data_IF_111783491289
#
_entry.id   IF_111783491289
#
_cell.length_a   1.000
_cell.length_b   1.000
_cell.length_c   1.000
_cell.angle_alpha   90.00
_cell.angle_beta   90.00
_cell.angle_gamma   90.00
#
_symmetry.space_group_name_H-M   'P 1'
#
loop_
_entity.id
_entity.type
_entity.pdbx_description
1 polymer ?
#
# COMPACT_ATOMS: atom_id res chain seq x y z
N UNK A 1 6.78 -21.61 11.78
CA UNK A 1 5.28 -20.66 11.12
C UNK A 1 5.94 -19.46 11.38
N UNK A 2 5.08 -18.85 10.33
CA UNK A 2 5.34 -17.30 10.30
C UNK A 2 3.92 -16.30 11.17
N UNK A 3 4.53 -15.25 11.91
CA UNK A 3 3.47 -14.68 12.42
C UNK A 3 2.57 -14.18 11.58
N UNK A 4 1.13 -14.03 11.35
CA UNK A 4 0.16 -13.27 10.94
C UNK A 4 -0.33 -12.36 11.58
N UNK A 5 0.17 -11.19 10.86
CA UNK A 5 -0.13 -9.75 11.31
C UNK A 5 -1.85 -9.65 11.46
N UNK A 6 -1.94 -8.85 12.62
CA UNK A 6 -3.24 -8.63 12.59
C UNK A 6 -3.60 -7.10 12.33
N UNK A 7 -5.25 -6.58 11.26
CA UNK A 7 -4.93 -4.77 11.39
C UNK A 7 -4.13 -3.87 12.23
N UNK A 8 -4.34 -4.22 13.67
CA UNK A 8 -4.87 -3.47 14.75
C UNK A 8 -3.43 -2.95 15.00
N UNK A 9 -2.12 -4.50 14.91
CA UNK A 9 -0.48 -3.96 15.52
C UNK A 9 -0.28 -4.06 14.12
N UNK A 10 -0.64 -4.13 12.66
CA UNK A 10 -0.19 -3.13 11.86
C UNK A 10 -0.59 -1.75 12.03
N UNK A 11 -1.95 -0.87 12.66
CA UNK A 11 -1.83 0.45 12.73
C UNK A 11 -1.28 0.66 13.57
N UNK A 12 -0.56 0.03 15.19
CA UNK A 12 0.25 0.63 16.31
C UNK A 12 1.92 0.56 15.13
N UNK A 13 2.25 0.22 14.90
CA UNK A 13 3.30 -0.54 14.08
C UNK A 13 3.52 1.27 13.08
N UNK A 14 2.11 1.12 11.74
CA UNK A 14 2.40 2.61 11.13
C UNK A 14 2.65 3.71 11.92
N UNK A 15 1.89 4.33 13.16
CA UNK A 15 1.75 5.36 13.81
C UNK A 15 2.95 5.10 14.92
N UNK A 16 3.61 4.50 15.15
CA UNK A 16 5.24 4.45 15.85
C UNK A 16 5.96 4.56 14.94
N UNK A 17 6.20 4.08 13.82
CA UNK A 17 6.68 4.49 12.59
C UNK A 17 6.71 6.05 12.24
N UNK A 18 5.47 7.31 12.89
CA UNK A 18 5.72 8.25 12.61
C UNK A 18 4.74 8.29 11.58
N UNK A 19 3.75 7.79 11.04
CA UNK A 19 2.82 7.91 10.11
C UNK A 19 2.01 8.94 10.92
N UNK A 20 1.50 10.44 10.47
CA UNK A 20 0.44 11.45 11.06
C UNK A 20 -0.71 11.24 10.76
N UNK A 21 -2.10 10.72 11.48
CA UNK A 21 -3.11 10.69 11.85
C UNK A 21 -3.39 12.06 10.90
N UNK A 22 -5.06 12.09 9.76
CA UNK A 22 -5.08 13.55 9.25
C UNK A 22 -3.95 14.05 7.99
N UNK A 23 -2.54 13.54 8.20
CA UNK A 23 -2.05 13.99 7.01
C UNK A 23 -2.05 13.44 5.35
N UNK A 24 -1.51 13.61 4.79
CA UNK A 24 -1.05 12.55 3.07
C UNK A 24 0.12 11.95 3.38
N UNK A 25 -0.08 10.88 2.56
CA UNK A 25 1.05 9.39 2.61
C UNK A 25 0.97 8.48 1.66
N UNK A 26 2.15 9.13 0.97
CA UNK A 26 2.67 8.33 -0.32
C UNK A 26 3.27 6.98 -0.05
N UNK A 27 2.43 6.30 -0.35
CA UNK A 27 3.18 4.42 0.13
C UNK A 27 3.80 3.88 -1.39
N UNK A 28 5.03 3.63 -1.17
CA UNK A 28 5.67 2.62 -1.94
C UNK A 28 5.51 1.06 -1.17
N UNK A 29 4.96 0.33 -1.86
CA UNK A 29 5.09 -1.26 -1.12
C UNK A 29 5.18 -2.16 -1.45
N UNK A 30 5.72 -3.49 -1.21
CA UNK A 30 6.14 -4.96 -1.64
C UNK A 30 5.57 -5.59 -0.89
N UNK A 31 4.03 -6.23 -1.28
CA UNK A 31 2.98 -6.85 -0.72
C UNK A 31 4.05 -8.10 -0.13
N UNK A 32 4.98 -8.83 -0.95
CA UNK A 32 6.37 -10.03 -1.09
C UNK A 32 6.63 -9.69 0.20
N UNK A 33 7.40 -8.44 0.92
CA UNK A 33 7.79 -7.96 1.93
C UNK A 33 7.18 -7.60 3.54
N UNK A 34 6.03 -7.72 3.23
CA UNK A 34 4.51 -7.21 4.35
C UNK A 34 4.18 -8.71 4.75
N UNK A 35 4.32 -9.25 3.45
CA UNK A 35 3.35 -10.86 4.05
C UNK A 35 4.25 -11.56 5.14
N UNK A 36 3.52 -12.39 6.21
CA UNK A 36 2.10 -12.99 5.81
C UNK A 36 1.58 -11.63 6.86
N UNK A 37 0.00 -11.55 6.70
CA UNK A 37 -0.97 -10.53 6.71
C UNK A 37 -2.24 -11.53 6.63
N UNK A 38 -3.01 -11.62 8.33
CA UNK A 38 -4.59 -12.41 8.13
C UNK A 38 -5.69 -11.88 7.02
N UNK A 39 -5.41 -10.78 6.75
CA UNK A 39 -6.56 -10.03 5.85
C UNK A 39 -6.04 -9.73 4.52
N UNK A 40 -4.49 -10.17 4.46
CA UNK A 40 -3.57 -10.29 3.37
C UNK A 40 -3.78 -8.89 2.34
N UNK A 41 -3.40 -8.21 0.95
CA UNK A 41 -3.50 -6.94 0.82
C UNK A 41 -4.42 -5.89 1.23
N UNK A 42 -5.88 -6.32 1.35
CA UNK A 42 -6.59 -5.37 1.74
C UNK A 42 -6.24 -5.37 3.11
N UNK A 43 -6.13 -5.93 4.14
CA UNK A 43 -5.64 -5.62 5.14
C UNK A 43 -4.93 -4.04 5.83
N UNK A 44 -3.67 -4.63 4.90
CA UNK A 44 -2.52 -3.37 4.50
C UNK A 44 -3.27 -1.93 3.99
N UNK A 45 -3.98 -2.10 3.54
CA UNK A 45 -4.99 -1.02 2.72
C UNK A 45 -5.64 -0.28 4.00
N UNK A 46 -6.34 -0.97 4.12
CA UNK A 46 -6.93 -1.13 5.61
C UNK A 46 -6.39 -0.31 7.03
N UNK A 47 -5.37 -1.26 7.19
CA UNK A 47 -4.06 -0.52 8.40
C UNK A 47 -3.59 0.98 8.33
N UNK A 48 -3.39 1.01 6.80
CA UNK A 48 -2.82 2.45 6.19
C UNK A 48 -3.90 3.83 6.78
N UNK A 49 -4.73 3.44 5.81
CA UNK A 49 -6.23 4.18 5.62
C UNK A 49 -7.04 4.30 7.33
N UNK A 50 -6.92 3.46 8.60
CA UNK A 50 -6.98 3.46 9.77
C UNK A 50 -5.96 4.51 10.44
N UNK A 51 -4.64 4.62 10.13
CA UNK A 51 -3.42 4.29 10.58
C UNK A 51 -3.69 6.27 10.28
N UNK A 52 -4.26 6.83 8.85
CA UNK A 52 -4.33 7.97 8.96
C UNK A 52 -5.55 8.96 9.20
N UNK A 53 -6.71 8.03 9.60
CA UNK A 53 -8.37 8.19 9.90
C UNK A 53 -8.78 8.75 8.61
N UNK A 54 -9.99 9.84 9.08
CA UNK A 54 -11.08 9.82 7.96
C UNK A 54 -10.80 11.34 7.36
N UNK A 55 -9.92 11.48 7.75
CA UNK A 55 -9.28 13.62 7.53
C UNK A 55 -7.97 13.22 6.32
N UNK A 56 -7.14 11.35 6.38
CA UNK A 56 -5.61 11.45 6.07
C UNK A 56 -6.02 11.60 4.34
N UNK A 57 -5.49 11.35 3.82
CA UNK A 57 -5.56 11.21 2.44
C UNK A 57 -3.37 9.97 1.96
N UNK A 58 -4.54 8.59 1.66
CA UNK A 58 -3.71 7.89 1.32
C UNK A 58 -3.31 7.61 -0.65
N UNK A 59 -1.87 8.01 -0.78
CA UNK A 59 -1.65 7.82 -1.96
C UNK A 59 -0.66 7.00 -2.40
N UNK A 60 -1.14 5.95 -3.40
CA UNK A 60 -0.09 5.22 -4.12
C UNK A 60 -0.17 5.54 -5.62
N UNK A 61 1.14 4.93 -6.32
CA UNK A 61 1.41 5.35 -7.24
C UNK A 61 0.55 3.87 -8.00
N UNK A 62 0.09 4.66 -9.66
CA UNK A 62 -0.96 3.63 -9.99
C UNK A 62 -0.72 3.65 -11.62
N UNK A 63 0.48 4.03 -12.91
CA UNK A 63 0.88 4.06 -13.69
C UNK A 63 0.51 2.36 -14.03
N UNK A 64 0.35 2.19 -15.74
CA UNK A 64 0.30 1.40 -16.41
C UNK A 64 2.03 1.14 -17.02
N UNK A 65 2.59 1.27 -17.08
CA UNK A 65 4.20 1.44 -17.50
C UNK A 65 3.88 0.81 -18.87
N UNK A 66 3.08 1.18 -19.95
CA UNK A 66 2.50 0.63 -21.25
C UNK A 66 3.26 1.91 -22.00
N UNK A 67 3.93 1.41 -22.53
CA UNK A 67 4.27 3.32 -23.43
C UNK A 67 3.44 2.97 -24.82
N UNK A 68 3.13 1.96 -25.26
CA UNK A 68 2.18 2.08 -26.70
C UNK A 68 0.67 2.04 -26.61
N UNK A 69 0.18 1.66 -25.32
CA UNK A 69 -1.22 1.81 -24.88
C UNK A 69 -1.87 2.92 -24.39
N UNK A 70 -2.83 3.45 -24.54
CA UNK A 70 -3.65 4.76 -24.12
C UNK A 70 -4.11 4.16 -22.52
N UNK A 71 -3.91 5.20 -21.34
CA UNK A 71 -4.26 4.92 -20.48
C UNK A 71 -5.77 5.23 -19.96
N UNK A 72 -6.67 4.54 -19.42
CA UNK A 72 -8.01 4.58 -18.82
C UNK A 72 -8.09 4.16 -17.37
N UNK A 73 -7.79 5.35 -16.34
CA UNK A 73 -8.11 5.40 -15.20
C UNK A 73 -8.66 4.13 -15.01
N UNK A 74 -10.10 3.98 -15.34
CA UNK A 74 -10.96 2.69 -14.48
C UNK A 74 -10.57 1.21 -15.08
N UNK A 75 -9.84 1.44 -15.88
CA UNK A 75 -10.02 -0.09 -16.27
C UNK A 75 -8.06 -0.47 -16.60
N UNK A 76 -7.39 0.15 -16.93
CA UNK A 76 -5.87 0.37 -17.02
C UNK A 76 -5.17 -0.50 -15.69
N UNK A 77 -4.45 -1.63 -15.84
CA UNK A 77 -4.25 -2.41 -14.46
C UNK A 77 -2.78 -1.70 -14.37
N UNK A 78 -2.63 -1.69 -12.84
CA UNK A 78 -1.12 -0.95 -12.77
C UNK A 78 -0.34 -2.06 -12.24
N UNK A 79 1.53 -1.51 -12.59
CA UNK A 79 2.64 -2.44 -12.45
C UNK A 79 3.39 -2.65 -11.87
N UNK A 80 2.95 -1.45 -10.66
CA UNK A 80 4.03 -0.82 -9.41
C UNK A 80 3.86 -2.26 -7.93
N UNK A 81 2.82 -3.11 -8.17
CA UNK A 81 2.82 -4.28 -6.93
C UNK A 81 3.22 -5.20 -7.96
N UNK A 82 3.71 -5.09 -8.82
CA UNK A 82 4.21 -6.59 -9.27
C UNK A 82 5.52 -6.91 -10.36
N UNK A 83 6.02 -5.41 -10.26
CA UNK A 83 7.85 -5.59 -10.51
C UNK A 83 8.59 -6.06 -9.66
N UNK A 84 9.59 -6.33 -9.57
CA UNK A 84 10.58 -6.29 -8.90
C UNK A 84 11.47 -5.22 -9.13
N UNK A 85 11.88 -3.95 -8.33
CA UNK A 85 13.05 -3.27 -8.47
C UNK A 85 14.17 -3.45 -8.99
N UNK A 86 13.56 -3.30 -10.33
CA UNK A 86 15.18 -3.48 -11.24
C UNK A 86 15.40 -2.87 -12.12
N UNK A 87 15.20 -1.22 -12.02
CA UNK A 87 15.88 -0.55 -12.72
C UNK A 87 16.53 0.48 -11.87
N UNK A 88 18.26 0.38 -12.16
CA UNK A 88 19.21 1.05 -11.68
C UNK A 88 20.16 0.85 -13.37
#
# INVERSE_FOLDING_TARGET
MQYEWRKAELIGQLLNLGVTPGGVLLVHSSFRSVRPLEDGPLGLIEALRAALGPGGTLVMPSWSGLDDEPFDPATSPVTVMTQPFLHN
#
